data_IF_940471471670
#
_entry.id   IF_940471471670
#
_cell.length_a   1.000
_cell.length_b   1.000
_cell.length_c   1.000
_cell.angle_alpha   90.00
_cell.angle_beta   90.00
_cell.angle_gamma   90.00
#
_symmetry.space_group_name_H-M   'P 1'
#
loop_
_entity.id
_entity.type
_entity.pdbx_description
1 polymer ?
#
# COMPACT_ATOMS: atom_id res chain seq x y z
N UNK A 1 -5.04 -8.33 -9.00
CA UNK A 1 -4.87 -8.07 -7.99
C UNK A 1 -4.19 -6.58 -8.09
N UNK A 2 -3.09 -6.27 -8.66
CA UNK A 2 -2.29 -4.74 -8.99
C UNK A 2 -3.05 -3.77 -9.24
N UNK A 3 -4.02 -3.59 -10.23
CA UNK A 3 -5.26 -2.53 -10.27
C UNK A 3 -5.74 -2.10 -9.56
N UNK A 4 -6.45 -3.37 -8.78
CA UNK A 4 -7.55 -3.04 -7.14
C UNK A 4 -6.38 -2.58 -6.10
N UNK A 5 -5.40 -2.70 -6.00
CA UNK A 5 -4.44 -1.75 -4.99
C UNK A 5 -4.31 -0.79 -5.44
N UNK A 6 -3.82 -0.60 -6.69
CA UNK A 6 -3.78 1.02 -6.72
C UNK A 6 -4.38 1.67 -6.57
N UNK A 7 -6.27 1.06 -6.87
CA UNK A 7 -7.51 1.94 -6.90
C UNK A 7 -7.49 2.40 -5.74
N UNK A 8 -7.23 1.26 -4.46
CA UNK A 8 -7.28 1.61 -3.20
C UNK A 8 -6.57 2.38 -2.70
N UNK A 9 -4.83 2.84 -2.78
CA UNK A 9 -4.10 3.55 -2.71
C UNK A 9 -4.42 5.11 -3.15
N UNK A 10 -4.92 4.99 -4.30
CA UNK A 10 -5.61 6.24 -4.91
C UNK A 10 -6.51 6.58 -4.58
N UNK A 11 -7.68 5.74 -4.05
CA UNK A 11 -8.74 6.56 -3.06
C UNK A 11 -8.29 6.69 -1.47
N UNK A 12 -6.84 5.63 -1.39
CA UNK A 12 -6.43 6.72 0.22
C UNK A 12 -5.43 7.74 -0.04
N UNK A 13 -4.86 8.36 -0.60
CA UNK A 13 -3.47 8.78 -0.83
C UNK A 13 -4.20 10.15 -1.73
N UNK A 14 -5.36 9.94 -2.63
CA UNK A 14 -5.74 10.63 -3.38
C UNK A 14 -4.36 10.89 -5.01
N UNK A 15 -3.72 10.20 -5.34
CA UNK A 15 -2.42 10.43 -5.91
C UNK A 15 -3.37 9.52 -6.89
N UNK A 16 -3.35 10.01 -8.58
CA UNK A 16 -4.20 9.20 -9.59
C UNK A 16 -2.99 7.95 -9.77
N UNK A 17 -3.90 6.66 -10.07
CA UNK A 17 -3.18 5.73 -10.50
C UNK A 17 -2.39 5.58 -11.25
N UNK A 18 -1.80 6.38 -12.18
CA UNK A 18 -0.87 6.41 -13.53
C UNK A 18 0.37 7.38 -12.64
N UNK A 19 0.28 8.16 -11.11
CA UNK A 19 1.62 8.27 -10.67
C UNK A 19 2.15 7.29 -9.41
N UNK A 20 1.23 6.07 -8.82
CA UNK A 20 1.54 5.47 -8.45
C UNK A 20 2.31 4.04 -8.96
N UNK A 21 3.68 4.53 -9.53
CA UNK A 21 4.46 3.10 -9.15
C UNK A 21 4.69 2.42 -8.37
N UNK A 22 4.57 1.17 -8.44
CA UNK A 22 5.23 0.15 -7.66
C UNK A 22 6.26 -0.05 -7.01
N UNK A 23 7.45 0.46 -7.69
CA UNK A 23 9.03 0.99 -7.58
C UNK A 23 8.65 2.43 -6.34
N UNK A 24 8.15 2.88 -6.08
CA UNK A 24 7.97 4.14 -5.53
C UNK A 24 7.94 4.03 -3.82
N UNK A 25 9.11 4.74 -3.15
CA UNK A 25 9.18 4.32 -1.58
C UNK A 25 7.79 5.35 -1.37
N UNK A 26 7.14 4.69 -0.80
CA UNK A 26 5.93 5.14 0.01
C UNK A 26 6.13 6.11 0.84
N UNK A 27 7.17 6.24 1.71
CA UNK A 27 7.66 7.83 2.53
C UNK A 27 8.45 8.98 2.00
N UNK A 28 8.91 8.43 0.96
CA UNK A 28 10.59 9.14 0.65
C UNK A 28 9.77 9.91 -0.42
N UNK A 29 9.33 9.15 -1.30
CA UNK A 29 9.04 9.15 -2.95
C UNK A 29 7.01 10.13 -2.70
N UNK A 30 6.50 9.74 -1.88
CA UNK A 30 4.89 9.69 -2.34
C UNK A 30 4.54 10.72 -0.59
N UNK A 31 5.74 10.72 0.29
CA UNK A 31 5.15 11.26 1.18
C UNK A 31 3.95 10.83 2.44
N UNK A 32 3.85 9.41 2.32
CA UNK A 32 2.43 8.84 2.40
C UNK A 32 3.70 7.83 3.96
N UNK A 33 2.97 8.26 5.47
CA UNK A 33 3.75 8.16 6.88
C UNK A 33 3.14 6.75 6.82
N UNK A 34 4.11 6.36 8.07
CA UNK A 34 3.25 4.95 8.57
C UNK A 34 2.46 4.87 8.65
N UNK A 35 1.44 5.54 9.49
CA UNK A 35 0.08 5.50 9.46
C UNK A 35 -1.01 5.30 8.44
N UNK A 36 -0.82 5.82 7.48
CA UNK A 36 -1.10 5.80 6.35
C UNK A 36 -1.39 4.70 5.63
N UNK A 37 0.09 4.07 5.77
CA UNK A 37 0.76 2.87 5.11
C UNK A 37 0.17 1.67 6.10
N UNK A 38 -0.37 1.86 6.84
CA UNK A 38 -0.94 0.61 7.84
C UNK A 38 -2.73 0.48 7.43
N UNK A 39 -3.01 1.91 7.43
CA UNK A 39 -4.45 2.22 7.29
C UNK A 39 -4.75 1.36 5.55
N UNK A 40 -3.71 1.29 4.54
CA UNK A 40 -3.86 1.35 3.44
C UNK A 40 -3.91 -0.22 3.48
N UNK A 41 -2.93 -1.09 4.32
CA UNK A 41 -2.35 -2.41 4.64
C UNK A 41 -3.85 -3.08 4.87
N UNK A 42 -4.44 -2.03 5.87
CA UNK A 42 -5.78 -2.76 6.33
C UNK A 42 -7.04 -2.91 5.51
N UNK A 43 -7.03 -1.85 4.61
CA UNK A 43 -7.94 -2.05 3.51
C UNK A 43 -7.63 -2.77 2.47
N UNK A 44 -6.53 -3.35 2.32
CA UNK A 44 -5.86 -4.22 1.55
C UNK A 44 -6.36 -5.50 1.58
N UNK A 45 -5.92 -5.57 2.74
CA UNK A 45 -6.22 -7.65 3.71
C UNK A 45 -7.50 -7.33 4.25
N UNK A 46 -8.03 -6.42 4.41
CA UNK A 46 -9.91 -6.42 4.28
C UNK A 46 -10.39 -6.93 2.92
N UNK A 47 -10.27 -6.45 1.41
CA UNK A 47 -11.09 -6.54 0.63
C UNK A 47 -10.51 -8.18 0.04
N UNK A 48 -8.75 -8.74 0.25
CA UNK A 48 -8.91 -10.15 -0.80
C UNK A 48 -8.59 -10.90 1.07
N UNK A 49 -9.27 -11.17 1.95
CA UNK A 49 -9.35 -11.24 3.24
C UNK A 49 -8.40 -12.27 3.66
N UNK A 50 -6.75 -11.17 3.05
CA UNK A 50 -5.45 -11.75 3.71
C UNK A 50 -5.52 -11.53 5.23
N UNK A 51 -5.10 -13.00 6.12
CA UNK A 51 -4.55 -12.50 7.30
C UNK A 51 -3.98 -12.11 7.74
N UNK A 52 -3.78 -11.21 8.96
CA UNK A 52 -3.03 -10.08 9.44
C UNK A 52 -1.84 -11.06 10.19
N UNK A 53 -0.76 -11.05 9.67
CA UNK A 53 0.27 -11.17 9.91
C UNK A 53 1.21 -10.30 10.66
N UNK A 54 1.42 -10.51 12.03
CA UNK A 54 1.73 -10.05 13.18
C UNK A 54 3.46 -10.08 12.99
N UNK A 55 4.70 -11.15 12.02
CA UNK A 55 5.40 -11.13 11.91
C UNK A 55 6.02 -10.25 11.10
N UNK A 56 5.13 -9.32 10.09
CA UNK A 56 5.76 -8.37 9.28
C UNK A 56 5.80 -7.42 9.64
N UNK A 57 6.17 -6.35 10.01
CA UNK A 57 6.82 -5.54 10.01
C UNK A 57 6.10 -4.36 8.53
N UNK A 58 5.18 -3.16 9.04
CA UNK A 58 5.10 -2.23 7.90
C UNK A 58 6.70 -2.00 7.47
N UNK A 59 7.43 -1.82 8.46
CA UNK A 59 9.31 -0.97 7.56
C UNK A 59 9.67 -1.52 6.89
N UNK A 60 9.12 -2.90 6.66
CA UNK A 60 10.14 -3.81 5.96
C UNK A 60 9.08 -3.60 4.48
N UNK A 61 8.09 -2.74 4.22
CA UNK A 61 7.31 -2.43 3.08
C UNK A 61 7.47 -1.12 2.84
N UNK A 62 8.67 -1.08 2.00
CA UNK A 62 8.71 0.56 1.33
C UNK A 62 7.50 1.05 0.35
N UNK A 63 7.72 -0.08 -0.16
CA UNK A 63 7.19 -0.01 -1.65
C UNK A 63 5.84 -0.72 -1.63
N UNK A 64 5.09 -0.14 -2.81
CA UNK A 64 3.58 -0.55 -3.03
C UNK A 64 4.04 -2.15 -3.71
N UNK A 65 5.61 -2.51 -4.39
CA UNK A 65 5.51 -3.54 -4.74
C UNK A 65 5.82 -4.82 -3.85
N UNK A 66 5.55 -4.51 -2.76
CA UNK A 66 5.60 -5.58 -1.78
C UNK A 66 3.95 -6.03 -1.53
N UNK A 67 2.88 -5.05 -1.57
CA UNK A 67 1.67 -5.43 -1.76
C UNK A 67 1.03 -6.48 -2.57
N UNK A 68 1.89 -6.23 -3.57
CA UNK A 68 0.73 -6.53 -5.13
C UNK A 68 1.96 -7.84 -5.40
N UNK A 69 2.45 -8.23 -5.02
CA UNK A 69 2.94 -9.53 -5.00
C UNK A 69 2.43 -11.13 -4.58
#
# INVERSE_FOLDING_TARGET
>A
MRERVLAIVSAKTGYPPDMLDPQLDLEADLGIDTVKQAELFTAVREEWGIPRDESRKLRDYPTLHHVVR
#
